data_IF_605976809386
#
_entry.id   IF_605976809386
#
_cell.length_a   1.000
_cell.length_b   1.000
_cell.length_c   1.000
_cell.angle_alpha   90.00
_cell.angle_beta   90.00
_cell.angle_gamma   90.00
#
_symmetry.space_group_name_H-M   'P 1'
#
loop_
_entity.id
_entity.type
_entity.pdbx_description
1 polymer ?
#
# COMPACT_ATOMS: atom_id res chain seq x y z
N UNK A 1 7.86 -2.78 -22.18
CA UNK A 1 7.41 -2.67 -20.64
C UNK A 1 7.07 -1.32 -20.46
N UNK A 2 5.65 -1.40 -20.37
CA UNK A 2 5.61 -0.20 -19.28
C UNK A 2 5.89 -0.29 -17.84
N UNK A 3 6.65 0.66 -17.40
CA UNK A 3 7.10 1.37 -15.90
C UNK A 3 5.61 1.15 -15.31
N UNK A 4 5.30 0.64 -14.17
CA UNK A 4 4.09 0.47 -13.78
C UNK A 4 4.44 0.97 -11.87
N UNK A 5 5.51 1.40 -11.66
CA UNK A 5 6.06 1.77 -10.41
C UNK A 5 6.98 3.55 -10.40
N UNK A 6 5.73 4.39 -9.29
CA UNK A 6 6.18 5.97 -9.82
C UNK A 6 6.55 6.09 -8.19
N UNK A 7 7.97 7.21 -8.84
CA UNK A 7 9.23 7.54 -7.55
C UNK A 7 10.02 7.13 -7.22
N UNK A 8 10.56 7.81 -6.66
CA UNK A 8 12.01 7.36 -5.87
C UNK A 8 12.49 7.23 -4.55
N UNK A 9 12.77 5.60 -4.17
CA UNK A 9 13.09 5.15 -3.55
C UNK A 9 13.43 5.94 -1.77
N UNK A 10 12.75 6.49 -0.70
CA UNK A 10 13.35 6.55 0.56
C UNK A 10 14.04 5.57 1.37
N UNK A 11 15.38 5.87 1.42
CA UNK A 11 16.35 4.81 1.61
C UNK A 11 17.37 5.74 2.94
N UNK A 12 17.98 4.26 3.46
CA UNK A 12 19.09 5.28 4.66
C UNK A 12 19.91 6.60 4.39
N UNK A 13 20.26 6.32 3.41
CA UNK A 13 21.07 7.57 2.56
C UNK A 13 20.19 8.71 2.35
N UNK A 14 18.97 8.79 2.28
CA UNK A 14 17.95 10.09 2.01
C UNK A 14 17.88 10.39 3.42
N UNK A 15 17.67 9.18 4.35
CA UNK A 15 17.53 9.93 5.82
C UNK A 15 18.71 10.71 6.32
N UNK A 16 20.04 10.15 6.07
CA UNK A 16 21.25 10.81 6.57
C UNK A 16 21.11 12.24 6.01
N UNK A 17 20.65 12.36 5.32
CA UNK A 17 20.85 14.00 4.30
C UNK A 17 19.92 14.80 4.60
N UNK A 18 18.95 14.02 5.86
CA UNK A 18 18.08 15.56 6.60
C UNK A 18 18.59 16.33 7.34
N UNK A 19 17.88 17.83 7.22
CA UNK A 19 18.31 18.63 8.35
C UNK A 19 18.25 18.79 9.46
N UNK A 20 17.17 17.95 10.01
CA UNK A 20 17.32 17.69 11.67
C UNK A 20 18.52 17.64 12.29
N UNK A 21 19.54 17.04 11.39
CA UNK A 21 20.73 16.28 12.18
C UNK A 21 22.00 17.71 11.51
N UNK A 22 21.82 18.36 11.03
CA UNK A 22 23.22 19.16 10.10
C UNK A 22 23.00 20.71 11.38
N UNK A 23 24.33 20.90 11.74
CA UNK A 23 24.72 22.13 12.41
C UNK A 23 24.38 22.15 13.77
N UNK A 24 23.87 21.06 14.44
CA UNK A 24 23.35 21.69 16.21
C UNK A 24 24.82 21.24 17.08
N UNK A 25 24.93 22.08 18.13
CA UNK A 25 25.98 21.78 19.16
C UNK A 25 25.51 20.85 20.23
N UNK A 26 25.85 19.88 20.07
CA UNK A 26 25.96 18.23 20.75
C UNK A 26 26.40 18.80 22.37
N UNK A 27 25.24 18.62 23.41
CA UNK A 27 25.66 18.66 24.71
C UNK A 27 25.60 17.57 25.52
N UNK A 28 25.86 17.14 26.55
CA UNK A 28 25.89 16.37 27.85
C UNK A 28 24.62 15.76 27.66
N UNK A 29 23.30 15.99 27.60
CA UNK A 29 22.16 15.62 27.38
C UNK A 29 22.08 15.25 26.05
N UNK A 30 22.13 15.35 25.31
CA UNK A 30 22.38 14.95 23.66
C UNK A 30 22.52 13.65 24.39
N UNK A 31 24.43 13.19 24.25
CA UNK A 31 25.11 12.49 24.32
C UNK A 31 24.56 11.43 25.28
N UNK A 32 23.58 11.42 26.41
CA UNK A 32 22.60 10.98 27.13
C UNK A 32 21.92 10.37 26.26
N UNK A 33 21.38 10.91 25.51
CA UNK A 33 19.98 10.60 24.58
C UNK A 33 20.76 9.13 23.36
N UNK A 34 21.60 10.15 22.91
CA UNK A 34 22.18 9.05 21.83
C UNK A 34 22.59 7.45 22.67
N UNK A 35 22.95 7.61 23.95
CA UNK A 35 23.64 6.51 25.08
C UNK A 35 22.65 5.71 25.14
N UNK A 36 21.23 5.85 25.22
CA UNK A 36 19.58 5.78 25.91
C UNK A 36 19.78 4.73 24.83
N UNK A 37 19.75 5.57 23.26
CA UNK A 37 19.30 4.69 22.09
C UNK A 37 19.93 3.71 21.56
N UNK A 38 21.28 3.66 22.49
CA UNK A 38 22.48 2.59 22.00
C UNK A 38 22.95 2.16 23.14
N UNK A 39 22.06 1.81 24.45
CA UNK A 39 21.34 0.73 25.29
C UNK A 39 20.40 0.21 25.07
N UNK A 40 19.52 0.21 23.71
CA UNK A 40 17.77 -0.25 23.21
C UNK A 40 18.43 -1.03 22.32
N UNK A 41 20.32 -0.80 21.58
CA UNK A 41 20.51 -1.32 20.17
C UNK A 41 21.14 -2.80 20.09
N UNK A 42 20.10 -3.86 20.74
CA UNK A 42 20.57 -5.34 20.33
C UNK A 42 19.72 -5.84 19.27
N UNK A 43 20.57 -5.23 18.14
CA UNK A 43 20.05 -5.32 16.53
C UNK A 43 18.87 -5.46 15.97
N UNK A 44 17.73 -5.22 17.38
CA UNK A 44 16.21 -5.37 16.22
C UNK A 44 15.67 -4.61 16.72
N UNK A 45 15.81 -3.66 17.97
CA UNK A 45 15.15 -2.25 17.88
C UNK A 45 15.40 -1.51 16.92
N UNK A 46 16.97 -1.19 16.58
CA UNK A 46 17.44 -0.07 15.84
C UNK A 46 16.72 0.10 13.91
N UNK A 47 16.78 -1.71 14.08
CA UNK A 47 16.00 -1.67 12.37
C UNK A 47 14.55 -1.28 12.82
N UNK A 48 13.79 -1.82 13.69
CA UNK A 48 12.70 -1.53 14.17
C UNK A 48 12.58 0.20 13.88
N UNK A 49 13.39 0.96 14.73
CA UNK A 49 13.13 2.10 14.57
C UNK A 49 13.52 3.24 13.25
N UNK A 50 14.39 2.67 12.85
CA UNK A 50 14.75 2.86 11.32
C UNK A 50 13.81 2.60 10.36
N UNK A 51 12.56 1.57 10.47
CA UNK A 51 11.86 1.22 9.50
C UNK A 51 10.29 2.23 10.00
N UNK A 52 10.19 2.49 11.42
CA UNK A 52 9.01 3.27 11.91
C UNK A 52 9.63 4.92 10.73
N UNK A 53 10.72 5.10 11.22
CA UNK A 53 11.28 6.64 10.52
C UNK A 53 11.25 6.79 8.90
N UNK A 54 11.38 5.51 7.97
CA UNK A 54 11.26 5.52 7.00
C UNK A 54 9.86 5.71 6.31
N UNK A 55 8.91 4.85 7.08
CA UNK A 55 7.58 4.58 6.81
C UNK A 55 6.99 6.24 7.24
N UNK A 56 7.17 6.81 7.91
CA UNK A 56 6.79 7.87 8.95
C UNK A 56 7.44 9.80 7.66
N UNK A 57 8.65 9.29 7.08
CA UNK A 57 8.64 10.09 5.93
C UNK A 57 8.41 9.95 4.68
N UNK A 58 7.73 8.16 4.47
CA UNK A 58 7.30 8.19 3.15
C UNK A 58 5.55 8.74 3.57
N UNK A 59 4.81 8.35 4.38
CA UNK A 59 3.68 9.48 4.51
C UNK A 59 3.45 10.77 4.67
N UNK A 60 4.71 11.60 5.15
CA UNK A 60 4.95 12.88 4.73
C UNK A 60 5.51 13.13 3.15
N UNK A 61 5.76 12.31 2.37
CA UNK A 61 6.20 12.33 0.76
C UNK A 61 5.32 11.89 -0.22
N UNK A 62 3.83 11.54 0.53
CA UNK A 62 2.86 10.80 -0.29
C UNK A 62 2.05 11.39 -1.66
N UNK A 63 2.29 12.78 -1.54
CA UNK A 63 2.16 13.68 -2.60
C UNK A 63 3.43 14.20 -2.99
N UNK A 64 4.75 14.66 -2.65
CA UNK A 64 5.79 14.84 -3.00
C UNK A 64 6.15 14.54 -4.67
N UNK A 65 6.63 15.30 -5.47
CA UNK A 65 7.07 15.17 -6.84
C UNK A 65 5.96 14.65 -7.67
N UNK A 66 4.75 14.89 -7.57
CA UNK A 66 3.55 14.39 -8.39
C UNK A 66 3.38 12.78 -8.77
N UNK A 67 4.24 12.53 -7.44
CA UNK A 67 4.13 10.72 -7.71
C UNK A 67 2.97 10.18 -7.88
N UNK A 68 1.96 10.59 -6.75
CA UNK A 68 0.27 10.24 -7.32
C UNK A 68 -0.36 10.30 -8.06
N UNK A 69 0.08 11.93 -9.19
CA UNK A 69 -0.71 12.10 -10.01
C UNK A 69 -0.27 11.26 -11.12
N UNK A 70 1.31 10.97 -11.54
CA UNK A 70 1.33 9.59 -12.10
C UNK A 70 0.73 8.55 -12.26
N UNK A 71 0.91 8.19 -11.22
CA UNK A 71 0.34 6.72 -10.83
C UNK A 71 -1.21 6.61 -11.41
N UNK A 72 -1.69 7.97 -11.26
CA UNK A 72 -3.41 8.19 -11.66
C UNK A 72 -3.63 8.17 -12.93
N UNK A 73 -3.08 8.94 -13.50
CA UNK A 73 -2.55 9.35 -15.19
C UNK A 73 -2.25 7.99 -15.76
N UNK A 74 -1.38 7.28 -15.57
CA UNK A 74 -0.99 6.24 -16.00
C UNK A 74 -2.32 5.07 -15.89
N UNK A 75 -3.41 5.11 -14.79
CA UNK A 75 -4.52 4.16 -14.75
C UNK A 75 -5.55 4.74 -15.47
N UNK A 76 -5.53 6.50 -15.82
CA UNK A 76 -6.09 6.80 -16.62
C UNK A 76 -6.14 6.24 -17.94
N UNK A 77 -4.77 6.62 -18.58
CA UNK A 77 -4.45 6.22 -19.61
C UNK A 77 -4.70 4.68 -20.11
N UNK A 78 -4.43 3.30 -19.08
CA UNK A 78 -5.33 2.54 -19.63
C UNK A 78 -7.05 2.09 -19.61
N UNK A 79 -7.52 2.90 -18.34
CA UNK A 79 -8.72 3.21 -18.65
C UNK A 79 -9.49 3.84 -20.11
N UNK A 80 -8.67 5.14 -20.74
CA UNK A 80 -9.42 5.44 -22.39
C UNK A 80 -8.77 3.83 -22.85
N UNK A 81 -7.94 3.71 -22.87
CA UNK A 81 -7.26 2.31 -24.03
C UNK A 81 -8.68 1.33 -23.84
N UNK A 82 -8.71 1.14 -22.60
CA UNK A 82 -10.12 0.20 -22.13
C UNK A 82 -11.44 0.18 -23.02
N UNK A 83 -11.88 1.47 -22.87
CA UNK A 83 -12.87 2.55 -22.92
C UNK A 83 -13.79 1.97 -22.01
N UNK A 84 -15.36 1.71 -22.93
CA UNK A 84 -16.70 1.66 -22.06
C UNK A 84 -16.76 0.44 -21.18
N UNK A 85 -16.53 0.34 -19.80
CA UNK A 85 -17.29 -0.50 -18.88
C UNK A 85 -16.86 -0.83 -17.36
N UNK A 86 -17.40 -0.99 -16.80
CA UNK A 86 -17.02 -0.40 -15.11
C UNK A 86 -15.46 -1.35 -15.01
N UNK A 87 -14.39 -0.52 -14.59
CA UNK A 87 -13.43 -0.33 -14.10
C UNK A 87 -12.91 -0.01 -12.86
N UNK A 88 -12.22 -0.47 -12.20
CA UNK A 88 -11.31 -0.08 -10.83
C UNK A 88 -10.12 0.12 -10.97
N UNK A 89 -9.59 1.65 -11.14
CA UNK A 89 -8.41 2.62 -11.58
C UNK A 89 -7.79 2.30 -9.96
N UNK A 90 -6.98 0.77 -9.80
CA UNK A 90 -6.14 0.40 -8.87
C UNK A 90 -4.51 1.47 -8.25
N UNK A 91 -4.47 2.26 -7.69
CA UNK A 91 -3.43 2.55 -7.01
C UNK A 91 -2.50 2.38 -5.53
N UNK A 92 -1.73 2.10 -5.07
CA UNK A 92 -1.15 1.16 -3.92
C UNK A 92 0.26 2.41 -4.17
N UNK A 93 -0.10 3.12 -2.22
CA UNK A 93 1.32 3.15 -1.56
C UNK A 93 2.18 2.73 -0.81
N UNK A 94 3.17 2.02 -0.97
CA UNK A 94 4.01 1.63 0.34
C UNK A 94 4.72 2.38 1.05
N UNK A 95 4.38 2.41 2.00
CA UNK A 95 5.00 3.78 3.47
C UNK A 95 5.45 2.45 4.43
N UNK A 96 5.65 1.30 4.09
CA UNK A 96 5.85 0.16 5.31
C UNK A 96 7.52 0.23 5.74
N UNK A 97 8.45 1.53 5.35
CA UNK A 97 9.56 1.40 5.78
C UNK A 97 10.44 0.70 4.78
N UNK A 98 10.26 -0.51 4.48
CA UNK A 98 10.63 -1.53 3.62
C UNK A 98 10.13 -1.61 2.05
N UNK A 99 10.63 -2.45 1.06
CA UNK A 99 10.02 -2.64 0.12
C UNK A 99 8.93 -3.92 0.50
N UNK A 100 7.69 -4.11 -0.20
CA UNK A 100 6.59 -4.70 -0.15
C UNK A 100 6.96 -5.59 -1.59
N UNK A 101 6.42 -6.88 -2.06
CA UNK A 101 6.60 -7.61 -2.83
C UNK A 101 5.12 -8.22 -3.26
N UNK A 102 4.76 -8.64 -4.50
CA UNK A 102 3.26 -9.00 -4.62
C UNK A 102 3.70 -10.67 -4.31
N UNK A 103 2.35 -11.54 -3.97
CA UNK A 103 2.64 -12.47 -3.23
C UNK A 103 1.51 -13.75 -4.12
N UNK A 104 0.30 -12.93 -4.37
CA UNK A 104 -0.93 -13.27 -4.89
C UNK A 104 -2.28 -12.11 -5.82
N UNK A 105 -2.81 -12.62 -6.38
CA UNK A 105 -4.20 -11.94 -6.31
C UNK A 105 -5.15 -13.29 -6.81
N UNK A 106 -6.30 -12.45 -7.37
CA UNK A 106 -7.75 -13.49 -6.70
C UNK A 106 -8.65 -12.44 -7.64
N UNK A 107 -9.39 -12.91 -8.33
CA UNK A 107 -10.33 -12.61 -9.25
C UNK A 107 -11.87 -13.07 -8.80
N UNK A 108 -12.53 -12.13 -8.44
CA UNK A 108 -13.58 -12.64 -8.35
C UNK A 108 -14.51 -12.47 -9.69
N UNK A 109 -14.89 -11.62 -10.27
CA UNK A 109 -15.08 -11.33 -11.32
C UNK A 109 -14.15 -10.14 -11.89
N UNK A 110 -14.18 -10.56 -13.25
CA UNK A 110 -13.49 -9.00 -14.17
C UNK A 110 -11.85 -9.71 -14.31
N UNK A 111 -11.18 -9.21 -14.82
CA UNK A 111 -9.90 -9.49 -14.89
C UNK A 111 -8.78 -7.84 -14.88
N UNK A 112 -7.64 -8.58 -14.37
CA UNK A 112 -6.39 -7.47 -14.77
C UNK A 112 -6.58 -7.04 -15.98
N UNK A 113 -6.63 -5.72 -16.53
CA UNK A 113 -5.88 -5.23 -17.92
C UNK A 113 -4.40 -4.67 -18.45
N UNK A 114 -4.15 -5.39 -19.32
CA UNK A 114 -2.79 -4.60 -20.28
C UNK A 114 -1.70 -5.21 -19.09
N UNK A 115 -1.48 -3.88 -18.18
CA UNK A 115 -0.59 -3.49 -17.22
C UNK A 115 -0.72 -4.80 -16.10
N UNK A 116 0.60 -5.39 -15.73
CA UNK A 116 0.57 -6.48 -14.51
C UNK A 116 0.66 -5.56 -13.25
N UNK A 117 0.20 -6.32 -12.86
CA UNK A 117 0.30 -5.60 -10.89
C UNK A 117 1.79 -5.81 -10.54
N UNK A 118 2.30 -4.60 -10.25
CA UNK A 118 3.73 -4.24 -9.56
C UNK A 118 4.33 -5.44 -8.29
N UNK A 119 5.14 -5.91 -9.25
CA UNK A 119 6.04 -7.58 -8.82
C UNK A 119 6.61 -6.56 -6.99
N UNK A 120 7.25 -5.72 -7.03
CA UNK A 120 8.03 -4.87 -5.68
C UNK A 120 7.74 -3.36 -6.26
N UNK A 121 7.65 -2.72 -5.15
CA UNK A 121 7.44 -1.68 -4.28
C UNK A 121 8.18 -1.47 -3.11
N UNK A 122 9.17 -0.36 -3.57
CA UNK A 122 9.97 0.31 -2.49
C UNK A 122 9.64 1.64 -1.42
N UNK A 123 9.63 1.37 -0.51
CA UNK A 123 9.32 2.18 0.51
C UNK A 123 9.22 3.98 -0.17
N UNK A 124 7.98 4.68 0.25
CA UNK A 124 7.85 6.04 -1.09
C UNK A 124 7.79 5.65 -2.12
N UNK A 125 6.91 4.68 -2.72
CA UNK A 125 7.22 4.61 -4.60
C UNK A 125 5.21 4.15 -4.65
N UNK A 126 4.28 4.57 -5.37
CA UNK A 126 3.39 4.31 -5.94
C UNK A 126 3.70 3.40 -6.83
N UNK A 127 2.03 2.26 -6.78
CA UNK A 127 2.06 1.15 -7.73
C UNK A 127 0.83 1.63 -8.34
N UNK A 128 0.31 0.95 -9.67
CA UNK A 128 -0.90 1.50 -10.42
C UNK A 128 -0.80 0.36 -11.26
N UNK A 129 -2.12 -0.31 -11.36
CA UNK A 129 -2.77 -1.00 -12.47
C UNK A 129 -3.98 -1.00 -12.30
N UNK A 130 -4.90 -2.09 -13.84
CA UNK A 130 -6.39 -1.43 -14.10
C UNK A 130 -7.21 -2.78 -14.11
N UNK A 131 -7.96 -3.13 -13.47
CA UNK A 131 -9.19 -4.20 -13.31
C UNK A 131 -10.49 -3.47 -13.71
N UNK A 132 -10.48 -4.63 -14.33
CA UNK A 132 -11.71 -4.27 -15.74
C UNK A 132 -12.56 -5.23 -15.39
N UNK A 133 -13.89 -4.87 -15.69
CA UNK A 133 -15.04 -6.29 -15.94
C UNK A 133 -15.24 -7.39 -17.10
N UNK A 134 -15.58 -8.33 -17.29
CA UNK A 134 -14.93 -9.38 -18.09
C UNK A 134 -16.15 -8.93 -19.49
N UNK A 135 -15.27 -9.16 -20.47
CA UNK A 135 -16.03 -9.18 -22.01
C UNK A 135 -17.89 -9.60 -21.87
N UNK A 136 -18.52 -8.88 -22.20
CA UNK A 136 -19.95 -9.96 -22.31
C UNK A 136 -20.52 -10.28 -21.07
N UNK A 137 -19.82 -10.10 -20.15
CA UNK A 137 -20.23 -10.54 -18.80
C UNK A 137 -21.08 -8.98 -17.74
N UNK A 138 -22.19 -9.07 -17.33
CA UNK A 138 -23.44 -8.81 -16.29
C UNK A 138 -22.71 -8.49 -14.79
N UNK A 139 -21.08 -8.30 -15.07
CA UNK A 139 -20.30 -8.49 -13.69
C UNK A 139 -19.80 -7.46 -13.28
N UNK A 140 -19.52 -7.06 -12.39
CA UNK A 140 -18.20 -5.73 -11.81
C UNK A 140 -16.84 -5.98 -12.12
N UNK A 141 -16.42 -5.51 -11.32
CA UNK A 141 -14.77 -5.31 -11.53
C UNK A 141 -14.52 -5.30 -9.57
N UNK A 142 -14.07 -7.10 -9.32
CA UNK A 142 -14.37 -7.08 -8.38
C UNK A 142 -12.82 -8.76 -8.21
N UNK A 143 -11.75 -7.91 -7.13
CA UNK A 143 -10.65 -8.55 -6.85
C UNK A 143 -9.82 -8.92 -5.81
N UNK A 144 -8.72 -9.26 -5.36
CA UNK A 144 -8.06 -8.92 -4.33
C UNK A 144 -6.81 -9.40 -4.77
N UNK A 145 -5.53 -8.27 -4.14
CA UNK A 145 -3.88 -8.70 -4.53
C UNK A 145 -3.84 -8.40 -3.01
N UNK A 146 -2.88 -9.70 -2.78
CA UNK A 146 -1.43 -9.44 -1.52
C UNK A 146 -0.13 -9.15 -1.95
N UNK A 147 0.04 -8.29 -0.69
CA UNK A 147 1.60 -8.19 -1.11
C UNK A 147 2.29 -8.53 0.35
N UNK A 148 3.34 -9.12 0.44
CA UNK A 148 4.29 -9.00 1.41
C UNK A 148 5.21 -8.06 2.00
N UNK A 149 5.28 -7.17 3.34
CA UNK A 149 6.10 -6.41 3.80
C UNK A 149 5.92 -7.15 5.10
N UNK A 150 7.05 -6.47 5.67
CA UNK A 150 7.90 -6.25 7.25
C UNK A 150 6.80 -5.62 8.18
N UNK A 151 6.68 -5.93 8.96
CA UNK A 151 6.34 -5.28 10.80
C UNK A 151 8.11 -4.37 11.08
N UNK A 152 7.73 -3.65 11.56
CA UNK A 152 8.35 -2.62 13.11
C UNK A 152 9.57 -4.05 13.29
N UNK A 153 8.78 -4.64 13.75
CA UNK A 153 10.08 -5.97 14.21
C UNK A 153 10.88 -6.81 13.48
N UNK A 154 10.11 -6.43 11.84
CA UNK A 154 11.14 -6.80 11.64
C UNK A 154 10.49 -8.43 10.68
N UNK A 155 9.54 -9.30 11.23
CA UNK A 155 8.93 -10.02 10.85
C UNK A 155 7.74 -9.77 9.28
N UNK A 156 7.58 -11.10 8.86
CA UNK A 156 6.89 -11.05 7.36
C UNK A 156 5.06 -10.78 7.65
N UNK A 157 5.04 -10.22 6.81
CA UNK A 157 3.17 -9.79 6.85
C UNK A 157 2.84 -9.58 5.78
N UNK A 158 1.81 -9.89 5.41
CA UNK A 158 0.77 -9.78 3.87
C UNK A 158 -0.58 -9.14 4.44
N UNK A 159 -0.88 -8.24 3.20
CA UNK A 159 -1.43 -7.03 3.10
C UNK A 159 -2.59 -7.29 2.15
N UNK A 160 -3.36 -7.73 2.65
CA UNK A 160 -4.52 -7.98 1.52
C UNK A 160 -5.65 -6.89 1.13
N UNK A 161 -5.43 -6.50 -0.09
CA UNK A 161 -6.11 -5.08 -0.71
C UNK A 161 -7.50 -5.57 -1.84
N UNK A 162 -8.41 -5.64 -1.15
CA UNK A 162 -9.87 -6.01 -2.14
C UNK A 162 -10.73 -4.96 -2.71
N UNK A 163 -11.43 -5.04 -3.70
CA UNK A 163 -12.64 -3.91 -4.18
C UNK A 163 -13.66 -4.79 -4.87
N UNK A 164 -14.77 -4.52 -4.94
CA UNK A 164 -16.17 -4.75 -5.40
C UNK A 164 -16.98 -3.12 -6.17
N UNK A 165 -16.60 -3.17 -7.33
CA UNK A 165 -17.24 -2.31 -7.98
C UNK A 165 -18.00 -2.66 -9.03
N UNK A 166 -19.78 -2.34 -8.63
CA UNK A 166 -20.68 -3.43 -9.05
C UNK A 166 -21.24 -2.95 -10.56
N UNK A 167 -21.80 -4.16 -11.44
CA UNK A 167 -22.16 -3.56 -12.56
C UNK A 167 -23.71 -3.17 -12.46
N UNK A 168 -24.27 -3.52 -11.72
CA UNK A 168 -25.67 -3.01 -11.28
C UNK A 168 -25.83 -1.92 -10.46
N UNK A 169 -26.93 -1.06 -10.36
CA UNK A 169 -26.68 -0.22 -9.06
C UNK A 169 -26.56 -0.61 -7.51
N UNK A 170 -25.14 -0.14 -7.16
CA UNK A 170 -25.08 -0.59 -5.94
C UNK A 170 -23.40 0.57 -5.77
N UNK A 171 -23.30 0.17 -4.13
CA UNK A 171 -22.28 0.98 -3.73
C UNK A 171 -20.65 0.10 -4.07
N UNK A 172 -19.63 1.03 -4.53
CA UNK A 172 -18.36 0.18 -4.77
C UNK A 172 -18.52 -0.18 -3.05
N UNK A 173 -17.18 -0.96 -2.92
CA UNK A 173 -16.85 -1.47 -1.88
C UNK A 173 -14.48 -1.37 -1.67
N UNK A 174 -14.40 -0.97 -0.95
CA UNK A 174 -12.45 -1.09 -0.32
C UNK A 174 -12.91 -1.99 0.69
N UNK A 175 -11.86 -3.21 0.74
CA UNK A 175 -11.23 -3.29 1.98
C UNK A 175 -10.18 -4.22 2.09
N UNK A 176 -9.59 -4.12 3.07
CA UNK A 176 -7.92 -4.23 3.29
C UNK A 176 -7.83 -5.47 4.61
N UNK A 177 -7.36 -6.17 4.70
CA UNK A 177 -7.00 -7.30 5.79
C UNK A 177 -5.32 -7.35 6.12
N UNK A 178 -4.70 -7.54 7.13
CA UNK A 178 -3.48 -7.29 7.33
C UNK A 178 -3.58 -8.79 8.72
N UNK A 179 -1.98 -9.74 7.99
CA UNK A 179 -2.73 -10.82 8.82
C UNK A 179 -0.66 -11.50 8.38
N UNK A 180 -0.35 -12.32 9.51
CA UNK A 180 1.20 -13.26 9.28
C UNK A 180 1.17 -13.62 7.75
N UNK A 181 2.00 -13.73 7.49
CA UNK A 181 2.96 -14.37 6.38
C UNK A 181 2.12 -15.88 5.79
N UNK A 182 1.74 -15.81 4.43
CA UNK A 182 0.82 -17.22 4.06
C UNK A 182 -0.43 -17.26 4.78
N UNK A 183 -1.06 -16.60 5.27
CA UNK A 183 -2.50 -16.16 5.80
C UNK A 183 -3.26 -16.32 4.82
N UNK A 184 -3.19 -15.92 3.51
CA UNK A 184 -4.55 -15.53 2.41
C UNK A 184 -4.53 -16.97 1.29
N UNK A 185 -4.40 -17.97 1.97
CA UNK A 185 -4.21 -19.68 1.06
C UNK A 185 -5.91 -19.58 0.53
N UNK A 186 -5.86 -20.44 -0.72
CA UNK A 186 -6.73 -20.48 -1.62
C UNK A 186 -8.22 -21.04 -0.91
N UNK A 187 -8.34 -21.69 -0.17
CA UNK A 187 -9.59 -21.46 0.79
C UNK A 187 -10.75 -20.84 1.21
N UNK A 188 -9.70 -19.32 1.56
CA UNK A 188 -10.50 -18.24 2.31
C UNK A 188 -11.07 -17.59 1.04
N UNK A 189 -11.46 -17.39 0.03
CA UNK A 189 -11.59 -16.96 -1.10
C UNK A 189 -13.10 -16.00 -1.11
N UNK A 190 -13.54 -17.65 -0.41
CA UNK A 190 -15.17 -17.38 -0.87
C UNK A 190 -15.45 -16.29 0.62
N UNK A 191 -15.07 -16.91 1.87
CA UNK A 191 -15.09 -15.84 3.12
C UNK A 191 -14.57 -14.67 2.97
N UNK A 192 -13.44 -14.15 1.99
CA UNK A 192 -12.89 -12.96 2.19
C UNK A 192 -13.31 -11.91 0.81
N UNK A 193 -14.19 -12.48 0.13
CA UNK A 193 -15.59 -11.58 -0.83
C UNK A 193 -16.37 -11.66 -0.02
N UNK A 194 -17.14 -12.40 0.70
CA UNK A 194 -18.29 -11.80 1.86
C UNK A 194 -17.73 -10.71 2.08
N UNK A 195 -16.33 -10.57 2.91
CA UNK A 195 -16.17 -9.21 3.95
C UNK A 195 -16.05 -8.40 2.87
N UNK A 196 -15.53 -8.62 1.27
CA UNK A 196 -15.72 -7.20 0.37
C UNK A 196 -16.93 -6.86 0.27
N UNK A 197 -17.70 -7.72 -0.03
CA UNK A 197 -18.81 -7.56 -0.07
C UNK A 197 -20.05 -6.64 0.70
N UNK A 198 -19.32 -6.63 2.33
CA UNK A 198 -19.95 -6.08 3.48
C UNK A 198 -19.26 -4.86 3.77
N UNK A 199 -18.13 -4.49 3.03
CA UNK A 199 -17.35 -3.75 3.29
C UNK A 199 -18.40 -1.87 3.31
N UNK A 200 -17.62 -1.19 3.37
CA UNK A 200 -17.58 0.50 2.69
C UNK A 200 -16.85 0.98 1.50
N UNK A 201 -17.06 2.18 1.70
CA UNK A 201 -16.12 3.14 0.85
C UNK A 201 -15.02 3.35 1.21
N UNK A 202 -14.45 2.96 2.45
CA UNK A 202 -13.18 3.01 3.34
C UNK A 202 -13.70 2.26 4.31
N UNK A 203 -11.95 1.18 4.58
CA UNK A 203 -11.97 0.33 4.95
C UNK A 203 -10.15 0.64 5.85
N UNK A 204 -9.80 0.20 6.84
CA UNK A 204 -8.91 0.03 7.68
C UNK A 204 -8.44 -0.89 8.65
N UNK A 205 -7.30 -1.90 8.58
CA UNK A 205 -7.05 -2.81 9.28
C UNK A 205 -5.76 -2.59 10.28
N UNK A 206 -5.46 -3.28 11.11
CA UNK A 206 -4.29 -3.34 12.16
C UNK A 206 -3.96 -4.08 12.39
N UNK A 207 -3.01 -4.71 12.50
CA UNK A 207 -2.06 -6.31 12.79
C UNK A 207 -0.66 -6.22 13.40
N UNK A 208 -0.16 -6.49 14.10
CA UNK A 208 1.33 -6.86 14.38
C UNK A 208 1.90 -5.53 14.09
N UNK A 209 1.66 -4.56 14.63
CA UNK A 209 2.56 -3.42 13.83
C UNK A 209 2.24 -3.07 12.68
N UNK A 210 1.46 -3.70 11.80
CA UNK A 210 1.59 -3.08 10.40
C UNK A 210 -0.12 -2.47 10.39
N UNK A 211 -0.06 -1.36 9.19
CA UNK A 211 -1.56 -0.82 9.05
C UNK A 211 -1.69 -0.49 7.28
N UNK A 212 -3.05 -0.66 7.31
CA UNK A 212 -3.73 -0.74 6.09
C UNK A 212 -4.68 0.15 5.76
N UNK A 213 -4.49 1.11 4.70
CA UNK A 213 -6.10 1.90 4.49
C UNK A 213 -6.10 1.90 3.27
N UNK A 214 -7.95 1.68 2.45
CA UNK A 214 -7.91 1.59 1.38
C UNK A 214 -9.20 2.67 1.27
N UNK A 215 -9.46 3.23 0.27
CA UNK A 215 -10.91 4.36 -0.34
C UNK A 215 -11.21 3.82 -1.70
N UNK A 216 -12.66 3.77 -2.02
CA UNK A 216 -12.79 3.62 -3.23
C UNK A 216 -13.88 4.65 -3.99
N UNK A 217 -13.51 5.21 -4.97
CA UNK A 217 -14.39 6.33 -5.41
C UNK A 217 -16.11 5.39 -5.85
N UNK A 218 -17.47 5.97 -5.74
CA UNK A 218 -18.82 5.72 -6.10
C UNK A 218 -19.09 5.77 -7.29
N UNK A 219 -18.36 5.59 -8.42
CA UNK A 219 -18.97 5.03 -9.33
C UNK A 219 -18.48 3.85 -10.42
N UNK A 220 -18.70 3.84 -11.63
CA UNK A 220 -18.85 2.42 -12.13
C UNK A 220 -17.08 2.94 -13.10
N UNK A 221 -16.51 3.95 -12.76
CA UNK A 221 -14.66 3.82 -13.07
C UNK A 221 -14.38 4.24 -12.10
N UNK A 222 -14.07 3.28 -10.76
CA UNK A 222 -13.68 4.21 -9.85
C UNK A 222 -11.91 3.89 -9.40
N UNK A 223 -11.88 5.11 -8.82
CA UNK A 223 -10.28 4.78 -8.49
C UNK A 223 -10.31 4.16 -7.01
N UNK A 224 -9.29 3.21 -7.02
CA UNK A 224 -9.41 2.54 -5.78
C UNK A 224 -8.06 2.94 -5.37
N UNK A 225 -8.01 3.76 -3.78
CA UNK A 225 -6.38 3.88 -3.70
C UNK A 225 -6.27 3.21 -2.10
N UNK A 226 -5.10 2.42 -2.25
CA UNK A 226 -4.34 2.00 -0.93
C UNK A 226 -3.14 2.44 -0.10
N UNK A 227 -2.97 2.46 1.08
CA UNK A 227 -1.99 2.90 1.59
C UNK A 227 -1.69 2.04 2.63
N UNK A 228 -0.47 1.25 2.94
CA UNK A 228 0.24 0.43 3.18
C UNK A 228 1.19 1.12 4.06
N UNK A 229 1.03 0.95 5.25
CA UNK A 229 1.99 1.52 6.25
C UNK A 229 2.19 0.90 7.64
N UNK A 230 3.42 1.56 8.90
CA UNK A 230 3.71 1.02 9.80
C UNK A 230 2.63 1.49 11.18
N UNK A 231 2.05 1.13 12.54
CA UNK A 231 1.55 1.94 13.37
C UNK A 231 2.13 2.74 14.02
N UNK A 232 3.66 2.01 14.44
CA UNK A 232 4.68 3.13 14.94
C UNK A 232 5.32 4.61 13.75
N UNK A 233 4.56 4.54 12.69
CA UNK A 233 4.98 5.69 11.56
C UNK A 233 4.23 6.78 12.03
N UNK A 234 2.92 6.77 12.20
CA UNK A 234 1.53 7.74 12.23
C UNK A 234 1.44 8.07 13.86
N UNK A 235 2.79 8.24 14.59
CA UNK A 235 2.51 8.44 16.05
C UNK A 235 3.47 9.57 16.20
N UNK A 236 4.77 9.75 15.64
CA UNK A 236 5.55 11.22 15.61
C UNK A 236 5.11 12.16 15.93
N UNK A 237 4.81 12.79 17.26
CA UNK A 237 4.22 14.34 17.30
C UNK A 237 5.21 14.35 18.04
#
# INVERSE_FOLDING_TARGET
MAFSVFGNPITDETLKAMTKYIGKKITRCDRAHEALNMIYAESKNVNALQRCDRAHEALNMIYAESKNVNALHFVEILKEQYGNGVSTLCVVYNATGDPITFISTHDWHGHLWEAPIPQYLANGQWGAFLHVHPTLGITGSSAAVVYRGKNDAGEDQDFMLSWMNPYWPGYCKAYTMVREAGYFTKNRWGQLQDKTNDAELQWSDECNGCKSSVSIGNNTTAVYEAKLTLTCAEGTK
#
